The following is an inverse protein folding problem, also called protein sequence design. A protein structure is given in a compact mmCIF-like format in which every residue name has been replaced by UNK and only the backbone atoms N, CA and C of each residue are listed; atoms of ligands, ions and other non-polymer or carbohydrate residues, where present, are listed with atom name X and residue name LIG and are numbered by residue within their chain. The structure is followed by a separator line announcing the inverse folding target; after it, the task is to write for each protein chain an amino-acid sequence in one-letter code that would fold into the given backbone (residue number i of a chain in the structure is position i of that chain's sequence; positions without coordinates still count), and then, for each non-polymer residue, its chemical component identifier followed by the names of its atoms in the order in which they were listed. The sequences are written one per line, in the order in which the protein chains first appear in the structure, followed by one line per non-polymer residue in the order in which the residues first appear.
data_IF_427845339105
#
_entry.id   IF_427845339105
#
_cell.length_a   1.000
_cell.length_b   1.000
_cell.length_c   1.000
_cell.angle_alpha   90.00
_cell.angle_beta   90.00
_cell.angle_gamma   90.00
#
_symmetry.space_group_name_H-M   'P 1'
#
loop_
_entity.id
_entity.type
_entity.pdbx_description
1 polymer ?
#
# COMPACT_ATOMS: atom_id res chain seq x y z
N UNK A 1 39.00 -20.04 0.35
CA UNK A 1 38.80 -20.83 -0.79
C UNK A 1 37.73 -21.96 -0.67
N UNK A 2 37.75 -22.83 0.54
CA UNK A 2 36.56 -23.65 0.90
C UNK A 2 35.32 -22.89 1.43
N UNK A 3 34.83 -21.82 2.25
CA UNK A 3 33.90 -21.26 2.31
C UNK A 3 33.68 -20.42 1.19
N UNK A 4 34.12 -20.33 0.27
CA UNK A 4 33.73 -19.63 -0.57
C UNK A 4 32.95 -20.74 -2.04
N UNK A 5 33.55 -21.79 -1.77
CA UNK A 5 33.18 -22.78 -2.66
C UNK A 5 32.02 -23.45 -2.26
N UNK A 6 31.46 -23.67 -0.51
CA UNK A 6 30.56 -23.50 -0.09
C UNK A 6 29.52 -22.42 -0.99
N UNK A 7 29.98 -21.37 -1.26
CA UNK A 7 29.36 -20.15 -1.43
C UNK A 7 28.50 -20.44 -2.92
N UNK A 8 29.27 -20.99 -3.52
CA UNK A 8 29.27 -21.16 -5.19
C UNK A 8 27.99 -22.28 -5.52
N UNK A 9 27.72 -23.21 -4.21
CA UNK A 9 26.35 -23.93 -4.50
C UNK A 9 25.14 -23.18 -4.13
N UNK A 10 25.05 -21.82 -4.40
CA UNK A 10 23.74 -21.13 -3.98
C UNK A 10 22.32 -21.50 -4.98
N UNK A 11 21.56 -21.77 -4.34
CA UNK A 11 20.27 -21.83 -4.88
C UNK A 11 19.71 -21.05 -6.02
N UNK A 12 19.68 -21.88 -7.23
CA UNK A 12 19.58 -21.15 -8.36
C UNK A 12 18.19 -20.72 -8.47
N UNK A 13 17.12 -21.58 -8.11
CA UNK A 13 15.69 -21.22 -8.67
C UNK A 13 15.29 -19.94 -7.52
N UNK A 14 16.14 -19.83 -6.06
CA UNK A 14 16.06 -18.64 -5.30
C UNK A 14 16.75 -17.61 -6.37
N UNK A 15 17.59 -17.54 -6.92
CA UNK A 15 18.19 -16.32 -7.54
C UNK A 15 17.31 -16.34 -8.67
N UNK A 16 17.03 -17.28 -9.33
CA UNK A 16 16.26 -16.89 -11.01
C UNK A 16 15.22 -16.31 -10.39
N UNK A 17 14.23 -16.64 -9.77
CA UNK A 17 13.12 -15.74 -9.21
C UNK A 17 12.99 -14.89 -8.15
N UNK A 18 13.77 -14.58 -7.26
CA UNK A 18 14.13 -13.18 -6.43
C UNK A 18 15.00 -12.67 -6.43
N UNK A 19 16.06 -12.98 -7.07
CA UNK A 19 17.95 -12.13 -7.77
C UNK A 19 18.32 -12.53 -6.60
N UNK A 20 18.06 -12.61 -5.46
CA UNK A 20 18.68 -13.17 -4.31
C UNK A 20 19.25 -14.99 -4.28
N UNK A 21 21.07 -14.57 -3.16
CA UNK A 21 21.85 -15.50 -3.28
C UNK A 21 21.13 -16.13 -1.98
N UNK A 22 21.16 -17.35 -1.49
CA UNK A 22 21.64 -18.09 -0.65
C UNK A 22 22.14 -19.68 -0.66
N UNK A 23 22.77 -19.97 0.32
CA UNK A 23 22.76 -21.61 0.19
C UNK A 23 22.11 -22.36 0.93
N UNK A 24 21.37 -23.55 0.86
CA UNK A 24 21.07 -24.65 1.59
C UNK A 24 22.27 -25.48 2.30
N UNK A 25 22.60 -25.76 3.55
CA UNK A 25 22.99 -26.14 4.60
C UNK A 25 24.07 -27.56 3.72
N UNK A 26 22.71 -28.24 3.59
CA UNK A 26 22.95 -29.76 3.29
C UNK A 26 23.96 -29.62 2.11
N UNK A 27 23.57 -28.58 0.90
CA UNK A 27 24.48 -27.88 -0.41
C UNK A 27 26.03 -27.63 0.30
N UNK A 28 26.02 -27.02 0.92
CA UNK A 28 26.86 -26.03 0.97
C UNK A 28 28.14 -27.46 1.61
N UNK A 29 27.61 -28.45 2.89
CA UNK A 29 28.23 -29.71 3.20
C UNK A 29 28.81 -30.53 1.99
N UNK A 30 27.43 -30.72 1.46
CA UNK A 30 27.94 -32.14 0.13
C UNK A 30 29.24 -31.24 -0.94
N UNK A 31 29.82 -29.62 -0.73
CA UNK A 31 30.78 -29.32 -2.01
C UNK A 31 32.03 -29.69 -1.08
N UNK A 32 32.02 -29.52 0.49
CA UNK A 32 32.93 -30.02 1.05
C UNK A 32 33.85 -31.37 0.84
N UNK A 33 32.85 -31.87 0.81
CA UNK A 33 32.74 -33.67 0.63
C UNK A 33 33.46 -34.07 -0.57
N UNK A 34 33.15 -32.86 -1.75
CA UNK A 34 33.45 -33.41 -3.23
C UNK A 34 34.82 -32.56 -3.59
N UNK A 35 35.07 -31.61 -3.23
CA UNK A 35 36.37 -31.16 -3.68
C UNK A 35 37.77 -30.39 -2.53
N UNK A 36 38.51 -31.39 -2.15
CA UNK A 36 40.17 -30.70 -1.97
C UNK A 36 40.06 -30.18 -0.61
N UNK A 37 40.54 -31.21 0.36
CA UNK A 37 42.03 -30.97 1.01
C UNK A 37 42.70 -32.43 1.12
N UNK A 38 43.91 -32.64 1.56
CA UNK A 38 44.43 -33.66 1.86
C UNK A 38 44.27 -33.72 3.31
N UNK A 39 44.14 -34.78 3.47
CA UNK A 39 43.68 -35.16 4.96
C UNK A 39 44.88 -34.80 6.03
N UNK A 40 45.48 -33.64 6.07
CA UNK A 40 46.97 -33.46 7.34
C UNK A 40 45.73 -33.06 8.68
N UNK A 41 45.96 -33.80 9.72
CA UNK A 41 45.33 -34.09 10.81
C UNK A 41 44.14 -32.96 11.25
N UNK A 42 43.51 -32.32 10.32
CA UNK A 42 42.59 -31.09 11.11
C UNK A 42 41.37 -31.64 11.13
N UNK A 43 40.35 -31.02 11.67
CA UNK A 43 38.60 -31.30 11.56
C UNK A 43 38.73 -29.86 10.65
N UNK A 44 37.98 -29.54 9.74
CA UNK A 44 36.86 -28.91 9.30
C UNK A 44 35.77 -29.04 9.51
N UNK A 45 35.25 -27.65 10.10
CA UNK A 45 33.85 -27.23 10.79
C UNK A 45 33.44 -26.06 9.92
N UNK A 46 32.42 -26.02 9.21
CA UNK A 46 31.21 -25.37 8.93
C UNK A 46 30.23 -25.05 9.64
N UNK A 47 29.67 -23.29 10.21
CA UNK A 47 28.70 -22.91 10.32
C UNK A 47 27.95 -22.04 9.48
N UNK A 48 26.76 -22.18 9.02
CA UNK A 48 26.15 -21.19 8.65
C UNK A 48 25.81 -20.21 9.09
N UNK A 49 25.93 -18.64 8.48
CA UNK A 49 25.24 -17.85 9.89
C UNK A 49 24.49 -16.75 8.47
N UNK A 50 23.47 -16.16 8.69
CA UNK A 50 22.74 -14.78 8.48
C UNK A 50 21.46 -15.86 7.66
N UNK A 51 20.70 -15.92 8.13
CA UNK A 51 19.48 -16.99 7.87
C UNK A 51 19.03 -15.24 6.77
N UNK A 52 18.61 -15.98 5.79
CA UNK A 52 17.42 -14.77 4.85
C UNK A 52 16.29 -14.89 5.54
N UNK A 53 15.32 -16.21 6.68
CA UNK A 53 14.56 -15.69 7.08
C UNK A 53 14.80 -14.22 8.37
N UNK A 54 16.18 -13.95 8.49
CA UNK A 54 16.16 -12.55 9.79
C UNK A 54 16.02 -11.75 8.76
N UNK A 55 14.81 -10.71 8.96
CA UNK A 55 15.01 -8.93 8.82
C UNK A 55 16.06 -8.40 8.23
N UNK A 56 17.00 -8.31 8.99
CA UNK A 56 18.34 -7.87 8.89
C UNK A 56 19.24 -8.20 7.36
N UNK A 57 19.36 -9.82 7.51
CA UNK A 57 19.57 -10.50 6.45
C UNK A 57 19.25 -10.48 4.97
N UNK A 58 17.76 -10.11 4.89
CA UNK A 58 16.90 -10.08 3.72
C UNK A 58 17.23 -8.48 3.67
N UNK A 59 16.93 -7.49 4.15
CA UNK A 59 17.25 -6.14 3.99
C UNK A 59 18.68 -6.33 3.00
N UNK A 60 19.75 -6.53 3.70
CA UNK A 60 21.05 -6.08 3.39
C UNK A 60 21.02 -7.42 1.42
N UNK A 61 20.56 -8.33 1.71
CA UNK A 61 21.09 -8.71 -0.06
C UNK A 61 19.88 -8.53 -0.50
N UNK A 62 18.80 -8.05 -0.24
CA UNK A 62 17.56 -6.80 -1.62
C UNK A 62 18.85 -5.64 -1.59
N UNK A 63 19.11 -5.30 -0.71
CA UNK A 63 19.83 -3.56 -0.75
C UNK A 63 20.85 -3.57 -2.24
N UNK A 64 21.91 -4.95 -1.84
CA UNK A 64 22.63 -5.09 -2.79
C UNK A 64 22.17 -5.62 -4.16
N UNK A 65 21.40 -6.27 -4.09
CA UNK A 65 20.80 -6.89 -5.75
C UNK A 65 20.61 -5.36 -6.17
N UNK A 66 19.56 -4.86 -5.71
CA UNK A 66 19.33 -3.14 -6.25
C UNK A 66 19.97 -2.28 -6.22
N UNK A 67 21.29 -1.94 -5.54
CA UNK A 67 21.89 -1.19 -5.50
C UNK A 67 22.46 -0.01 -6.80
N UNK A 68 22.77 -0.81 -7.80
CA UNK A 68 23.33 -0.65 -9.15
C UNK A 68 21.87 -0.55 -10.09
N UNK A 69 20.90 -1.02 -9.90
CA UNK A 69 19.73 -0.62 -10.75
C UNK A 69 18.40 -0.03 -10.64
N UNK A 70 18.75 0.54 -8.93
CA UNK A 70 17.30 1.39 -8.62
C UNK A 70 18.03 2.84 -8.65
N UNK A 71 19.03 2.77 -8.16
CA UNK A 71 19.83 4.45 -8.34
C UNK A 71 19.44 5.31 -9.18
N UNK A 72 19.07 5.01 -10.41
CA UNK A 72 18.78 6.11 -11.75
C UNK A 72 17.82 6.37 -12.30
N UNK A 73 17.05 5.38 -12.36
CA UNK A 73 15.29 5.22 -12.77
C UNK A 73 14.25 5.63 -11.90
N UNK A 74 14.50 4.48 -10.64
CA UNK A 74 13.57 5.17 -9.95
C UNK A 74 14.02 6.25 -8.67
N UNK A 75 14.46 6.45 -8.34
CA UNK A 75 14.58 7.72 -7.24
C UNK A 75 14.23 8.95 -8.53
N UNK A 76 14.59 9.35 -9.71
CA UNK A 76 14.03 9.95 -10.51
C UNK A 76 12.43 9.95 -10.64
N UNK A 77 12.00 9.11 -10.92
CA UNK A 77 10.26 9.03 -11.28
C UNK A 77 9.78 9.53 -9.64
N UNK A 78 10.49 8.48 -8.60
CA UNK A 78 9.87 8.75 -7.05
C UNK A 78 9.91 10.15 -5.92
N UNK A 79 11.33 11.00 -7.29
CA UNK A 79 11.29 11.85 -6.65
C UNK A 79 10.48 13.28 -7.45
N UNK A 80 10.26 13.10 -8.47
CA UNK A 80 9.39 13.93 -9.13
C UNK A 80 8.12 13.44 -9.14
N UNK A 81 7.10 12.30 -8.62
CA UNK A 81 6.19 12.65 -7.94
C UNK A 81 5.94 13.34 -6.35
N UNK A 82 6.89 12.89 -5.67
CA UNK A 82 7.27 13.39 -4.48
C UNK A 82 7.29 15.00 -4.37
N UNK A 83 8.09 15.31 -5.61
CA UNK A 83 8.13 16.79 -5.43
C UNK A 83 6.55 17.58 -5.99
N UNK A 84 6.28 17.03 -6.98
CA UNK A 84 4.90 16.75 -7.15
C UNK A 84 3.84 17.54 -6.27
N UNK A 85 3.67 16.18 -5.46
CA UNK A 85 3.04 15.93 -3.96
C UNK A 85 3.34 17.20 -3.20
N UNK A 86 4.51 17.49 -3.21
CA UNK A 86 4.62 18.48 -1.96
C UNK A 86 4.44 20.07 -2.41
N UNK A 87 4.44 19.85 -4.14
CA UNK A 87 3.77 21.36 -4.61
C UNK A 87 2.37 21.69 -4.26
N UNK A 88 1.73 20.32 -4.38
CA UNK A 88 0.60 20.51 -4.38
C UNK A 88 -0.38 20.43 -2.69
N UNK A 89 0.41 19.77 -1.73
CA UNK A 89 0.49 20.10 -0.45
C UNK A 89 0.97 21.30 -0.01
N UNK A 90 1.25 22.51 -0.91
CA UNK A 90 1.66 23.77 -0.21
C UNK A 90 0.54 24.62 -0.79
N UNK A 91 -0.11 23.76 -1.75
CA UNK A 91 -1.11 25.13 -2.87
C UNK A 91 -2.90 24.55 -2.23
N UNK A 92 -2.75 23.37 -0.98
CA UNK A 92 -3.76 22.98 -0.64
C UNK A 92 -3.71 22.95 1.07
N UNK A 93 -3.95 23.90 1.42
CA UNK A 93 -3.77 24.40 2.96
C UNK A 93 -4.94 22.87 3.64
N UNK A 94 -4.46 21.99 4.08
CA UNK A 94 -5.23 20.89 4.87
C UNK A 94 -5.80 21.15 5.81
N UNK A 95 -4.58 21.91 6.73
CA UNK A 95 -4.88 22.02 8.04
C UNK A 95 -6.16 23.04 8.35
N UNK A 96 -6.62 23.78 7.16
CA UNK A 96 -7.82 24.37 6.96
C UNK A 96 -9.30 24.13 6.69
N UNK A 97 -9.04 22.20 7.05
CA UNK A 97 -9.95 21.37 6.50
C UNK A 97 -11.50 21.09 7.61
N UNK A 98 -10.58 21.55 8.60
CA UNK A 98 -11.06 21.38 10.26
C UNK A 98 -12.08 22.91 9.71
N UNK A 99 -12.44 23.87 9.59
CA UNK A 99 -13.20 24.87 9.25
C UNK A 99 -14.03 24.63 8.01
N UNK A 100 -13.73 23.80 7.28
CA UNK A 100 -14.80 23.52 6.47
C UNK A 100 -15.96 22.90 7.12
N UNK A 101 -15.61 22.17 7.79
CA UNK A 101 -16.53 21.07 8.20
C UNK A 101 -17.80 21.99 9.06
N UNK A 102 -19.20 21.63 8.94
CA UNK A 102 -20.13 22.46 9.22
C UNK A 102 -20.52 21.45 10.64
N UNK A 103 -20.40 22.74 11.93
CA UNK A 103 -20.49 22.12 13.26
C UNK A 103 -22.49 21.33 13.14
N UNK A 104 -23.18 21.30 12.23
CA UNK A 104 -24.29 20.76 11.97
C UNK A 104 -24.31 19.38 11.78
N UNK A 105 -22.99 18.64 11.40
CA UNK A 105 -22.82 17.54 11.40
C UNK A 105 -22.72 16.01 12.07
N UNK A 106 -22.90 17.01 13.55
CA UNK A 106 -22.83 16.05 14.77
C UNK A 106 -23.73 14.98 14.67
N UNK A 107 -24.81 14.72 14.29
CA UNK A 107 -25.63 13.62 14.25
C UNK A 107 -25.53 13.11 13.02
N UNK A 108 -24.70 13.12 11.50
CA UNK A 108 -24.43 12.49 10.79
C UNK A 108 -25.70 12.48 10.12
N UNK A 109 -26.40 11.12 9.16
CA UNK A 109 -27.17 10.79 8.39
C UNK A 109 -28.42 11.12 8.81
N UNK A 110 -28.66 11.03 9.88
CA UNK A 110 -30.13 11.46 10.74
C UNK A 110 -30.73 12.89 10.55
N UNK A 111 -29.85 13.96 10.15
CA UNK A 111 -29.89 15.16 10.00
C UNK A 111 -30.77 15.41 8.48
N UNK A 112 -30.49 14.27 7.61
CA UNK A 112 -30.73 14.61 6.39
C UNK A 112 -31.75 13.64 6.28
N UNK A 113 -32.11 12.56 6.85
CA UNK A 113 -33.09 11.30 6.72
C UNK A 113 -33.77 11.59 8.46
N UNK A 114 -34.22 12.54 9.08
CA UNK A 114 -34.62 12.53 10.14
C UNK A 114 -36.09 11.22 10.61
N UNK A 115 -36.07 10.56 11.39
CA UNK A 115 -37.07 9.64 11.96
C UNK A 115 -38.10 10.04 12.59
N UNK A 116 -39.57 9.83 11.68
CA UNK A 116 -40.81 10.96 11.93
C UNK A 116 -41.33 10.56 12.93
N UNK A 117 -40.96 9.25 13.38
CA UNK A 117 -42.17 8.14 14.27
C UNK A 117 -43.30 8.16 13.88
N UNK A 118 -43.97 7.40 14.91
CA UNK A 118 -45.15 7.26 14.24
C UNK A 118 -46.49 8.20 14.52
N UNK A 119 -47.10 8.48 13.72
CA UNK A 119 -48.36 9.59 13.56
C UNK A 119 -49.54 8.34 14.00
N UNK A 120 -50.36 9.31 14.92
CA UNK A 120 -51.38 8.80 14.72
C UNK A 120 -52.64 8.63 13.74
N UNK A 121 -52.47 9.55 13.07
CA UNK A 121 -53.46 9.33 11.60
C UNK A 121 -51.77 9.87 10.38
N UNK A 122 -52.17 9.12 9.59
CA UNK A 122 -50.79 9.54 8.78
C UNK A 122 -51.00 10.70 7.97
N UNK A 123 -50.29 11.59 7.73
CA UNK A 123 -49.79 12.88 7.20
C UNK A 123 -49.97 12.73 5.61
N UNK A 124 -51.06 13.59 5.09
CA UNK A 124 -51.26 13.32 3.75
C UNK A 124 -50.23 13.64 2.83
N UNK A 125 -49.15 13.93 2.99
CA UNK A 125 -47.50 14.67 2.96
C UNK A 125 -47.04 13.47 2.99
N UNK A 126 -46.94 12.72 3.51
CA UNK A 126 -46.16 11.78 4.17
C UNK A 126 -46.22 10.78 3.00
N UNK A 127 -46.52 10.15 1.92
CA UNK A 127 -46.39 9.66 1.09
C UNK A 127 -45.45 10.74 0.02
N UNK A 128 -45.91 11.43 0.08
CA UNK A 128 -44.88 12.60 -1.36
C UNK A 128 -43.23 12.75 -0.52
N UNK A 129 -43.49 12.83 0.72
CA UNK A 129 -41.94 13.17 1.33
C UNK A 129 -41.01 11.88 1.18
N UNK A 130 -42.10 10.63 1.50
CA UNK A 130 -41.21 9.59 1.21
C UNK A 130 -40.55 9.26 -0.12
N UNK A 131 -41.40 9.40 -0.91
CA UNK A 131 -41.19 9.13 -3.01
C UNK A 131 -39.87 10.21 -2.88
N UNK A 132 -39.62 11.29 -1.98
CA UNK A 132 -38.92 12.38 -2.90
C UNK A 132 -37.42 11.96 -2.04
N UNK A 133 -37.40 11.63 -0.80
CA UNK A 133 -36.62 11.32 0.47
C UNK A 133 -36.10 9.39 -0.48
N UNK A 134 -36.41 9.28 -1.23
CA UNK A 134 -36.28 8.11 -1.59
C UNK A 134 -35.66 8.14 -2.85
N UNK A 135 -35.83 9.31 -3.61
CA UNK A 135 -35.31 9.53 -4.89
C UNK A 135 -33.96 10.24 -4.84
N UNK A 136 -34.30 11.65 -3.55
CA UNK A 136 -33.24 12.25 -3.84
C UNK A 136 -31.73 12.33 -2.78
N UNK A 137 -32.39 11.67 -1.66
CA UNK A 137 -31.44 10.79 -0.57
C UNK A 137 -30.87 9.70 -0.12
N UNK A 138 -32.26 8.71 -0.29
CA UNK A 138 -31.59 7.52 0.54
C UNK A 138 -30.99 6.81 -0.72
N UNK A 139 -31.59 7.00 -2.30
CA UNK A 139 -30.75 6.64 -2.96
C UNK A 139 -29.47 6.38 -3.30
N UNK A 140 -29.27 8.49 -3.21
CA UNK A 140 -27.60 8.05 -3.01
C UNK A 140 -26.58 7.85 -2.29
N UNK A 141 -27.27 7.63 -0.74
CA UNK A 141 -27.14 7.15 0.15
C UNK A 141 -26.89 5.64 0.74
N UNK A 142 -27.47 5.06 -0.35
CA UNK A 142 -27.15 3.26 -0.64
C UNK A 142 -26.16 3.34 -2.05
N UNK A 143 -26.41 3.90 -2.51
CA UNK A 143 -25.38 3.79 -3.78
C UNK A 143 -23.84 4.46 -2.72
N UNK A 144 -23.70 5.11 -1.92
CA UNK A 144 -22.47 5.45 -1.50
C UNK A 144 -22.04 4.00 -0.49
N UNK A 145 -23.22 3.80 0.49
CA UNK A 145 -22.66 2.36 0.88
C UNK A 145 -22.34 1.44 0.38
N UNK A 146 -22.56 1.05 -0.92
CA UNK A 146 -22.72 0.17 -1.85
C UNK A 146 -20.84 0.24 -1.94
N UNK A 147 -19.87 1.74 -1.65
CA UNK A 147 -18.71 1.60 -1.87
C UNK A 147 -17.82 1.57 -0.66
N UNK A 148 -18.52 1.76 0.44
CA UNK A 148 -18.27 1.39 1.97
C UNK A 148 -17.58 0.27 2.05
N UNK A 149 -16.76 0.16 2.63
CA UNK A 149 -15.59 -0.76 3.17
C UNK A 149 -14.85 -0.84 4.00
N UNK A 150 -14.85 -1.64 5.45
CA UNK A 150 -13.53 -1.25 6.20
C UNK A 150 -12.25 -0.82 5.51
N UNK A 151 -11.72 -0.32 5.80
CA UNK A 151 -10.42 0.56 5.22
C UNK A 151 -9.06 -0.77 6.62
N UNK A 152 -8.16 -1.68 5.51
CA UNK A 152 -7.33 -1.94 6.28
C UNK A 152 -6.10 -1.39 6.71
N UNK A 153 -5.79 -0.79 7.83
CA UNK A 153 -4.34 -0.09 7.39
C UNK A 153 -3.18 -0.81 8.35
N UNK A 154 -1.66 -1.10 8.09
CA UNK A 154 -1.06 -1.92 8.56
C UNK A 154 -0.83 -1.16 10.08
N UNK A 155 -0.76 -1.14 10.90
CA UNK A 155 -0.48 -0.46 12.54
C UNK A 155 1.35 -0.64 12.68
N UNK A 156 1.60 -0.23 13.11
CA UNK A 156 2.83 -0.18 13.41
C UNK A 156 3.34 -1.40 14.85
N UNK A 157 2.72 -1.34 15.76
CA UNK A 157 2.47 -2.80 16.30
C UNK A 157 2.57 -4.49 15.70
N UNK A 158 2.98 -5.03 16.28
CA UNK A 158 3.13 -6.40 15.43
C UNK A 158 2.61 -7.11 14.28
N UNK A 159 1.23 -7.16 15.16
CA UNK A 159 0.21 -8.59 13.90
C UNK A 159 -0.94 -8.38 14.04
N UNK A 160 -1.52 -6.90 14.45
CA UNK A 160 -2.57 -6.16 13.88
C UNK A 160 -2.50 -5.24 12.78
N UNK A 161 -3.24 -5.43 12.02
CA UNK A 161 -4.61 -4.64 10.94
C UNK A 161 -5.03 -3.25 11.90
N UNK A 162 -5.22 -2.15 11.84
CA UNK A 162 -5.96 -1.53 12.01
C UNK A 162 -7.06 -1.53 11.47
N UNK A 163 -8.57 -2.06 11.50
CA UNK A 163 -10.00 -1.80 10.89
C UNK A 163 -10.42 -0.87 10.73
N UNK A 164 -9.83 0.04 10.00
CA UNK A 164 -11.34 1.67 10.22
C UNK A 164 -12.41 1.37 9.67
N UNK A 165 -13.30 1.51 10.30
CA UNK A 165 -14.83 1.65 9.68
C UNK A 165 -14.92 2.90 9.52
N UNK A 166 -15.32 3.21 8.31
CA UNK A 166 -15.37 4.56 7.87
C UNK A 166 -16.52 4.72 7.17
N UNK A 167 -17.49 5.85 7.77
CA UNK A 167 -18.61 6.44 7.34
C UNK A 167 -18.32 7.63 7.00
N UNK A 168 -18.32 8.08 5.74
CA UNK A 168 -17.96 9.37 5.03
C UNK A 168 -19.10 10.41 6.03
N UNK A 169 -20.13 9.57 5.97
CA UNK A 169 -21.76 10.39 6.41
C UNK A 169 -21.55 11.04 7.91
N UNK A 170 -20.68 10.42 8.70
CA UNK A 170 -20.65 11.50 10.27
C UNK A 170 -19.02 11.93 9.91
N UNK A 171 -19.33 12.69 11.33
CA UNK A 171 -17.93 13.46 11.21
C UNK A 171 -17.09 12.57 12.04
N UNK A 172 -17.49 12.02 12.89
CA UNK A 172 -16.14 10.75 13.46
C UNK A 172 -15.53 9.86 11.99
N UNK A 173 -16.16 9.66 11.32
CA UNK A 173 -15.72 8.66 9.82
C UNK A 173 -14.65 9.91 8.91
N UNK A 174 -14.94 11.26 8.84
CA UNK A 174 -13.93 12.12 8.38
C UNK A 174 -12.77 12.52 9.33
N UNK A 175 -12.99 12.94 10.57
CA UNK A 175 -11.75 12.83 11.31
C UNK A 175 -11.47 11.48 11.38
N UNK A 176 -11.34 10.17 11.27
CA UNK A 176 -10.72 9.36 11.27
C UNK A 176 -9.90 9.52 9.84
N UNK A 177 -10.64 9.65 8.99
CA UNK A 177 -9.98 9.69 7.32
C UNK A 177 -8.93 11.15 7.41
N UNK A 178 -9.08 11.92 7.81
CA UNK A 178 -8.02 13.25 7.87
C UNK A 178 -6.99 12.64 9.00
N UNK A 179 -6.99 12.07 9.97
CA UNK A 179 -5.91 11.67 10.28
C UNK A 179 -5.14 10.22 9.98
N UNK A 180 -6.23 9.26 8.89
CA UNK A 180 -5.48 8.62 8.05
C UNK A 180 -4.81 9.11 6.70
N UNK A 181 -5.04 10.13 6.27
CA UNK A 181 -5.02 11.00 5.38
C UNK A 181 -3.69 11.77 5.39
N UNK A 182 -3.30 12.35 6.74
CA UNK A 182 -2.56 13.27 7.38
C UNK A 182 -1.11 12.42 7.41
N UNK A 183 -1.78 11.19 8.12
CA UNK A 183 -0.16 10.11 8.23
C UNK A 183 -0.03 9.12 7.01
N UNK A 184 -0.54 9.25 6.29
CA UNK A 184 -0.61 8.60 4.62
C UNK A 184 0.57 9.72 4.35
N UNK A 185 0.20 11.15 4.29
CA UNK A 185 0.86 11.81 3.35
C UNK A 185 1.78 12.60 3.48
N UNK A 186 1.72 13.03 4.81
CA UNK A 186 2.66 14.09 4.98
C UNK A 186 3.47 13.58 6.84
N UNK A 187 3.46 12.33 7.12
CA UNK A 187 4.62 11.81 8.15
C UNK A 187 5.93 11.57 7.19
N UNK A 188 6.78 11.98 6.84
CA UNK A 188 8.07 11.69 6.53
C UNK A 188 9.11 10.37 7.68
N UNK A 189 8.93 9.15 6.90
CA UNK A 189 9.43 7.87 8.07
C UNK A 189 10.86 8.01 8.12
N UNK A 190 11.46 7.38 9.19
CA UNK A 190 12.99 7.50 9.60
C UNK A 190 13.63 6.09 8.33
N UNK A 191 14.61 6.15 7.74
CA UNK A 191 14.85 5.34 6.91
C UNK A 191 14.40 5.03 5.81
N UNK A 192 14.11 6.09 5.06
CA UNK A 192 13.47 6.06 3.85
C UNK A 192 14.19 5.30 2.27
N UNK A 193 15.24 5.34 2.23
CA UNK A 193 15.95 4.76 1.77
C UNK A 193 15.74 3.04 1.55
N UNK A 194 15.56 2.78 2.59
CA UNK A 194 15.82 1.30 2.49
C UNK A 194 13.85 0.88 2.53
N UNK A 195 13.05 1.61 2.88
CA UNK A 195 11.94 1.68 2.32
C UNK A 195 11.89 2.09 0.83
N UNK A 196 12.60 2.69 0.64
CA UNK A 196 12.00 2.30 -1.00
C UNK A 196 13.18 1.27 -1.35
N UNK A 197 13.93 0.75 -1.44
CA UNK A 197 14.60 -0.22 -1.92
C UNK A 197 13.26 -1.47 -1.83
N UNK A 198 13.10 -1.33 -0.54
CA UNK A 198 12.33 -2.75 -0.07
C UNK A 198 11.23 -2.25 -1.20
N UNK A 199 10.21 -1.34 -1.39
CA UNK A 199 8.98 -1.38 -2.42
C UNK A 199 8.86 -1.62 -3.66
N UNK A 200 10.44 -0.85 -4.05
CA UNK A 200 11.23 -1.71 -5.90
C UNK A 200 11.04 -3.37 -5.68
N UNK A 201 11.88 -3.80 -4.85
CA UNK A 201 12.21 -4.83 -5.18
C UNK A 201 10.58 -5.62 -4.83
N UNK A 202 9.68 -5.50 -3.93
CA UNK A 202 8.71 -5.92 -3.72
C UNK A 202 8.09 -5.99 -5.40
N UNK A 203 7.78 -4.78 -5.36
CA UNK A 203 7.24 -4.42 -7.03
C UNK A 203 7.41 -4.79 -8.61
N UNK A 204 9.00 -5.22 -8.32
CA UNK A 204 9.80 -5.64 -9.54
C UNK A 204 9.88 -6.97 -9.25
N UNK A 205 9.50 -8.03 -8.03
CA UNK A 205 10.07 -9.57 -8.12
C UNK A 205 8.63 -10.47 -7.50
N UNK A 206 7.62 -9.47 -7.65
CA UNK A 206 6.19 -10.14 -6.56
C UNK A 206 5.12 -9.79 -7.51
N UNK A 207 4.23 -10.70 -7.75
CA UNK A 207 3.18 -10.88 -8.27
C UNK A 207 2.21 -9.89 -8.02
N UNK A 208 1.64 -9.00 -8.29
CA UNK A 208 0.45 -8.01 -8.04
C UNK A 208 -0.42 -8.58 -9.08
N UNK A 209 -1.61 -7.92 -8.71
CA UNK A 209 -3.07 -7.85 -9.30
C UNK A 209 -3.05 -7.54 -11.13
N UNK A 210 -2.41 -6.16 -11.07
CA UNK A 210 -2.25 -5.52 -12.07
C UNK A 210 -1.04 -5.42 -12.73
N UNK A 211 -0.55 -6.22 -13.14
CA UNK A 211 1.65 -5.98 -13.46
C UNK A 211 1.57 -5.67 -15.17
N UNK A 212 0.37 -4.67 -15.25
CA UNK A 212 0.48 -3.83 -16.61
C UNK A 212 0.17 -2.17 -16.70
N UNK A 213 -0.16 -1.94 -17.38
CA UNK A 213 -0.35 -0.39 -17.65
C UNK A 213 -1.08 -0.39 -18.98
N UNK A 214 -1.90 0.63 -18.75
CA UNK A 214 -3.34 0.48 -20.42
C UNK A 214 -3.11 2.75 -20.53
N UNK A 215 -1.94 2.12 -21.46
CA UNK A 215 -1.60 3.93 -21.83
C UNK A 215 -2.32 4.37 -23.42
N UNK A 216 -3.14 4.42 -24.04
CA UNK A 216 -3.59 4.74 -24.94
C UNK A 216 -4.19 3.72 -26.08
N UNK A 217 -5.09 2.78 -25.17
CA UNK A 217 -5.49 1.28 -25.39
C UNK A 217 -4.31 0.86 -25.86
N UNK A 218 -3.05 1.02 -25.58
CA UNK A 218 -2.10 -0.32 -25.59
C UNK A 218 -1.87 -0.86 -23.93
N UNK A 219 -1.42 -1.95 -23.91
CA UNK A 219 -1.66 -3.14 -22.67
C UNK A 219 0.11 -2.66 -22.83
N UNK A 220 0.77 -2.21 -21.48
CA UNK A 220 2.34 -2.62 -21.59
C UNK A 220 2.72 -3.70 -20.36
N UNK A 221 2.96 -4.38 -20.59
CA UNK A 221 3.12 -5.32 -18.73
C UNK A 221 4.50 -4.84 -18.42
N UNK A 222 5.14 -5.13 -17.11
CA UNK A 222 5.84 -4.60 -16.40
C UNK A 222 6.69 -6.34 -16.35
N UNK A 223 8.04 -5.64 -15.95
CA UNK A 223 9.41 -6.58 -16.35
C UNK A 223 10.13 -6.22 -14.96
N UNK A 224 10.43 -7.83 -14.41
CA UNK A 224 11.41 -7.78 -13.53
C UNK A 224 12.59 -7.01 -14.22
N UNK A 225 13.82 -6.69 -13.44
CA UNK A 225 15.33 -6.50 -13.87
C UNK A 225 16.30 -7.62 -15.10
N UNK A 226 15.33 -8.46 -14.40
CA UNK A 226 16.09 -9.77 -15.16
C UNK A 226 15.09 -10.21 -16.84
N UNK A 227 14.34 -9.37 -17.20
CA UNK A 227 13.43 -9.26 -18.21
C UNK A 227 12.42 -10.50 -18.09
N UNK A 228 11.50 -11.01 -17.55
CA UNK A 228 10.58 -11.73 -17.22
C UNK A 228 9.07 -10.94 -16.86
N UNK A 229 8.37 -11.36 -17.68
CA UNK A 229 6.95 -10.55 -17.73
C UNK A 229 6.33 -11.09 -16.38
N UNK A 230 6.00 -9.95 -15.22
CA UNK A 230 5.16 -10.13 -14.33
C UNK A 230 3.89 -10.75 -14.35
N UNK A 231 3.27 -10.78 -15.39
CA UNK A 231 1.88 -11.21 -15.69
C UNK A 231 2.20 -12.88 -15.88
N UNK A 232 3.00 -13.39 -16.61
CA UNK A 232 3.64 -14.99 -16.72
C UNK A 232 3.48 -16.01 -15.36
N UNK A 233 4.02 -14.85 -13.88
CA UNK A 233 4.47 -15.67 -13.24
C UNK A 233 3.30 -16.65 -12.51
N UNK A 234 3.48 -17.50 -11.70
CA UNK A 234 2.94 -18.76 -11.57
C UNK A 234 0.87 -17.93 -10.44
N UNK A 235 0.18 -18.40 -11.13
CA UNK A 235 -1.17 -18.26 -10.30
C UNK A 235 -1.30 -18.23 -8.91
N UNK A 236 0.00 -19.12 -7.84
CA UNK A 236 0.09 -19.55 -6.93
C UNK A 236 0.86 -18.42 -6.18
N UNK A 237 1.50 -17.13 -6.88
CA UNK A 237 2.11 -16.26 -6.34
C UNK A 237 1.34 -15.00 -6.40
N UNK A 238 0.23 -15.00 -6.90
CA UNK A 238 -0.87 -13.93 -7.44
C UNK A 238 -1.04 -13.34 -5.92
N UNK A 239 -1.11 -12.16 -6.15
CA UNK A 239 -1.04 -11.03 -4.75
C UNK A 239 -0.03 -10.60 -3.82
N UNK A 240 0.76 -11.18 -4.00
CA UNK A 240 2.30 -10.84 -3.26
C UNK A 240 2.71 -10.01 -3.26
N UNK A 241 2.51 -8.91 -3.91
CA UNK A 241 2.88 -7.51 -3.94
C UNK A 241 1.76 -6.71 -2.33
N UNK A 242 0.52 -6.99 -2.83
CA UNK A 242 -0.59 -6.95 -2.30
C UNK A 242 -0.50 -7.50 -0.92
N UNK A 243 -0.31 -8.83 -0.81
CA UNK A 243 0.02 -9.56 0.46
C UNK A 243 1.45 -8.79 1.17
N UNK A 244 2.28 -8.27 0.78
CA UNK A 244 3.28 -7.17 1.46
C UNK A 244 2.99 -5.90 2.02
N UNK A 245 2.04 -5.24 0.99
CA UNK A 245 1.69 -4.10 1.54
C UNK A 245 0.67 -4.36 2.80
N UNK A 246 -0.16 -4.98 2.55
CA UNK A 246 -1.35 -5.06 3.51
C UNK A 246 -1.15 -6.02 4.67
N UNK A 247 -0.46 -7.23 4.48
CA UNK A 247 -0.22 -7.91 5.55
C UNK A 247 -1.06 -9.02 5.32
N UNK A 248 -2.44 -8.99 4.70
CA UNK A 248 -3.16 -10.11 4.55
C UNK A 248 -2.93 -11.03 3.44
N UNK A 249 -3.88 -12.18 3.56
CA UNK A 249 -3.27 -13.11 1.94
C UNK A 249 -4.10 -13.13 1.05
N UNK A 250 -3.66 -13.26 -0.30
CA UNK A 250 -4.65 -13.40 -1.32
C UNK A 250 -5.29 -12.87 -2.00
N UNK A 251 -6.95 -12.79 -2.06
CA UNK A 251 -7.62 -12.32 -2.51
C UNK A 251 -8.22 -11.02 -1.31
N UNK A 252 -8.27 -11.51 -0.33
CA UNK A 252 -8.47 -10.75 0.78
C UNK A 252 -7.36 -9.27 0.61
N UNK A 253 -5.85 -9.38 0.48
CA UNK A 253 -5.24 -8.46 0.41
C UNK A 253 -5.74 -7.81 -1.01
N UNK A 254 -5.84 -7.82 -1.66
CA UNK A 254 -6.17 -7.18 -2.98
C UNK A 254 -7.74 -6.22 -2.81
N UNK A 255 -8.24 -6.81 -2.16
CA UNK A 255 -9.73 -6.06 -1.57
C UNK A 255 -9.39 -5.18 -1.02
N UNK A 256 -8.78 -5.44 0.07
CA UNK A 256 -7.96 -4.09 1.04
C UNK A 256 -7.14 -3.20 0.61
N UNK A 257 -6.09 -3.66 -0.67
CA UNK A 257 -5.68 -2.57 -1.40
C UNK A 257 -6.55 -2.12 -2.14
N UNK A 258 -7.70 -2.15 -2.80
CA UNK A 258 -8.55 -1.71 -3.42
C UNK A 258 -9.76 -0.90 -2.70
N UNK A 259 -9.90 -1.25 -1.53
CA UNK A 259 -10.49 -0.35 -0.64
C UNK A 259 -9.73 1.01 -0.15
N UNK A 260 -8.51 0.59 0.29
CA UNK A 260 -7.94 2.28 0.43
C UNK A 260 -7.49 3.08 -0.76
N UNK A 261 -7.27 2.36 -1.88
CA UNK A 261 -7.11 3.00 -3.28
C UNK A 261 -8.51 4.11 -3.57
N UNK A 262 -9.23 3.61 -3.21
CA UNK A 262 -11.02 4.19 -3.58
C UNK A 262 -11.16 5.41 -2.19
N UNK A 263 -11.05 4.62 -1.05
CA UNK A 263 -10.81 6.04 0.15
C UNK A 263 -9.47 7.19 0.02
N UNK A 264 -8.81 6.62 -0.53
CA UNK A 264 -7.52 7.70 -0.75
C UNK A 264 -8.00 8.87 -2.25
N UNK A 265 -8.44 7.83 -3.04
CA UNK A 265 -9.32 8.85 -4.60
C UNK A 265 -10.62 9.84 -4.01
N UNK A 266 -11.42 9.00 -3.08
CA UNK A 266 -12.32 9.41 -2.53
C UNK A 266 -12.06 10.92 -1.43
N UNK A 267 -11.05 11.11 -0.51
CA UNK A 267 -10.10 12.47 -0.24
C UNK A 267 -9.99 13.34 -1.16
N UNK A 268 -9.16 13.06 -2.38
CA UNK A 268 -8.89 13.63 -3.12
C UNK A 268 -9.95 14.06 -3.79
N UNK A 269 -10.93 13.63 -4.79
CA UNK A 269 -11.58 14.19 -5.06
C UNK A 269 -12.90 15.42 -4.09
N UNK A 270 -12.84 14.63 -3.01
CA UNK A 270 -13.58 15.12 -1.79
C UNK A 270 -12.88 16.89 -1.50
N UNK A 271 -11.75 16.98 -1.03
CA UNK A 271 -11.17 18.02 -1.43
C UNK A 271 -10.75 18.91 -2.94
N UNK A 272 -10.97 18.17 -3.51
CA UNK A 272 -11.30 18.62 -5.49
C UNK A 272 -12.73 19.79 -4.88
N UNK A 273 -13.75 18.97 -4.91
CA UNK A 273 -14.86 19.42 -4.89
C UNK A 273 -15.18 20.47 -3.84
N UNK A 274 -14.29 20.14 -2.80
CA UNK A 274 -14.67 21.53 -1.36
C UNK A 274 -13.71 22.64 -2.02
N UNK A 275 -12.78 22.88 -2.15
CA UNK A 275 -11.76 23.81 -2.97
C UNK A 275 -12.28 24.82 -4.40
N UNK A 276 -12.95 23.89 -5.05
CA UNK A 276 -13.43 24.39 -6.58
C UNK A 276 -14.46 25.17 -5.99
N UNK A 277 -14.66 26.24 -6.06
CA UNK A 277 -16.25 27.51 -5.86
C UNK A 277 -17.07 27.19 -6.86
N UNK A 278 -16.54 26.45 -7.69
CA UNK A 278 -17.59 26.49 -8.98
C UNK A 278 -18.43 25.17 -8.79
N UNK A 279 -17.77 24.45 -8.53
CA UNK A 279 -18.17 22.57 -8.37
C UNK A 279 -19.01 22.84 -6.96
N UNK A 280 -18.60 23.83 -5.97
CA UNK A 280 -19.31 23.57 -4.83
C UNK A 280 -20.60 24.45 -4.98
N UNK A 281 -20.64 25.44 -5.84
CA UNK A 281 -22.09 26.23 -5.84
C UNK A 281 -23.18 25.18 -6.74
N UNK A 282 -22.60 24.17 -7.52
CA UNK A 282 -23.66 23.42 -8.53
C UNK A 282 -24.54 22.59 -7.19
N UNK A 283 -23.41 22.02 -6.21
CA UNK A 283 -23.96 20.93 -4.55
C UNK A 283 -24.68 22.31 -3.84
N UNK A 284 -24.30 23.11 -2.93
CA UNK A 284 -25.13 23.82 -3.23
C UNK A 284 -26.25 24.55 -3.66
N UNK A 285 -26.43 24.91 -4.83
CA UNK A 285 -27.94 25.08 -5.63
C UNK A 285 -28.68 23.44 -5.32
N UNK A 286 -28.19 23.11 -5.58
CA UNK A 286 -29.03 21.61 -5.24
C UNK A 286 -29.47 21.19 -3.90
N UNK A 287 -29.14 21.44 -3.27
CA UNK A 287 -29.44 21.34 -1.35
C UNK A 287 -30.53 22.35 -1.28
N UNK A 288 -29.80 23.63 -1.64
CA UNK A 288 -31.14 24.41 -1.30
C UNK A 288 -32.93 24.50 -1.82
N UNK A 289 -32.80 23.53 -3.03
CA UNK A 289 -33.80 23.18 -3.75
C UNK A 289 -34.57 22.08 -3.04
N UNK A 290 -33.48 21.06 -3.11
CA UNK A 290 -33.66 19.99 -2.06
C UNK A 290 -34.59 20.08 -0.63
N UNK A 291 -33.81 21.18 -0.33
CA UNK A 291 -34.69 21.74 1.11
C UNK A 291 -35.79 22.56 1.30
N UNK A 292 -35.71 23.40 0.47
CA UNK A 292 -36.87 24.41 -0.01
C UNK A 292 -37.89 23.19 -0.25
N UNK A 293 -37.59 21.97 -1.28
CA UNK A 293 -39.05 21.26 -1.88
C UNK A 293 -39.43 20.41 -0.17
N UNK A 294 -38.91 19.55 0.48
CA UNK A 294 -39.02 18.99 1.41
C UNK A 294 -39.60 19.86 2.43
N UNK A 295 -39.57 21.04 2.45
CA UNK A 295 -40.29 22.35 3.66
C UNK A 295 -41.33 22.42 3.24
N UNK A 296 -41.56 22.58 1.84
CA UNK A 296 -42.77 22.67 1.16
C UNK A 296 -43.74 21.93 1.20
N UNK A 297 -43.21 20.58 0.71
CA UNK A 297 -44.42 19.12 1.21
C UNK A 297 -44.64 18.70 2.16
N UNK A 298 -43.83 19.07 3.60
CA UNK A 298 -44.29 18.69 4.90
C UNK A 298 -44.53 20.31 5.21
N UNK A 299 -44.95 21.08 4.26
CA UNK A 299 -45.39 22.22 4.86
C UNK A 299 -45.01 22.90 6.44
N UNK A 300 -43.46 22.72 6.28
CA UNK A 300 -42.43 23.07 7.40
C UNK A 300 -42.54 22.27 8.48
N UNK A 301 -42.94 21.18 8.74
CA UNK A 301 -43.10 20.03 9.42
C UNK A 301 -41.48 19.88 9.45
N UNK A 302 -41.10 19.08 8.19
CA UNK A 302 -39.39 18.99 8.03
C UNK A 302 -38.85 20.26 7.50
N UNK A 303 -37.55 20.30 8.60
CA UNK A 303 -37.12 21.66 7.75
C UNK A 303 -35.43 21.03 8.25
N UNK A 304 -34.91 20.78 6.45
CA UNK A 304 -33.75 19.87 6.79
C UNK A 304 -32.82 21.34 6.14
N UNK A 305 -31.74 21.59 7.24
CA UNK A 305 -30.49 22.65 7.27
C UNK A 305 -29.92 22.24 5.43
N UNK A 306 -29.88 23.30 4.47
CA UNK A 306 -29.40 23.15 3.29
C UNK A 306 -27.85 22.33 3.26
N UNK A 307 -27.32 23.37 4.36
CA UNK A 307 -25.61 22.73 4.48
C UNK A 307 -25.47 21.14 4.56
N UNK A 308 -26.40 20.43 5.50
CA UNK A 308 -26.66 19.04 5.72
C UNK A 308 -26.53 18.45 4.50
N UNK A 309 -27.33 18.62 3.45
CA UNK A 309 -27.58 18.44 1.79
C UNK A 309 -26.81 18.39 1.54
N UNK A 310 -25.77 19.58 1.03
CA UNK A 310 -24.56 20.07 0.38
C UNK A 310 -23.70 19.39 0.47
N UNK A 311 -23.67 19.05 1.84
CA UNK A 311 -22.28 17.93 2.51
C UNK A 311 -22.28 16.75 2.25
N UNK A 312 -23.61 16.19 2.20
CA UNK A 312 -24.24 15.03 1.83
C UNK A 312 -23.90 14.43 0.54
N UNK A 313 -24.11 15.43 -0.25
CA UNK A 313 -24.21 14.65 -1.92
C UNK A 313 -22.53 15.01 -2.37
N UNK A 314 -21.85 16.22 -1.74
CA UNK A 314 -20.65 16.34 -2.14
C UNK A 314 -19.54 14.76 -1.42
N UNK A 315 -19.94 14.14 -0.28
CA UNK A 315 -19.39 13.15 0.08
C UNK A 315 -19.63 11.48 -0.69
N UNK A 316 -20.85 11.57 -1.14
CA UNK A 316 -21.36 10.65 -2.27
C UNK A 316 -21.21 10.39 -3.10
N UNK A 317 -20.89 12.19 -3.53
CA UNK A 317 -20.04 12.41 -5.44
C UNK A 317 -18.52 12.00 -5.33
N UNK A 318 -18.14 12.31 -4.39
CA UNK A 318 -16.43 12.11 -4.58
C UNK A 318 -16.29 10.55 -4.07
N UNK A 319 -17.39 9.74 -3.78
CA UNK A 319 -17.45 7.91 -3.18
C UNK A 319 -17.39 7.38 -4.47
N UNK A 320 -18.27 8.31 -5.16
CA UNK A 320 -18.54 7.78 -6.13
C UNK A 320 -17.05 7.47 -7.27
N UNK A 321 -16.75 8.65 -7.52
CA UNK A 321 -15.33 8.79 -8.13
C UNK A 321 -14.19 8.82 -7.40
N UNK A 322 -14.45 8.52 -6.36
CA UNK A 322 -13.34 7.51 -6.27
C UNK A 322 -13.34 5.91 -5.78
N UNK A 323 -14.21 5.46 -6.14
CA UNK A 323 -14.61 4.23 -6.48
C UNK A 323 -14.47 3.63 -8.08
N UNK A 324 -15.25 4.70 -9.15
CA UNK A 324 -14.66 4.92 -10.42
C UNK A 324 -13.25 4.49 -10.38
N UNK A 325 -12.45 5.60 -10.20
CA UNK A 325 -10.83 5.72 -9.97
C UNK A 325 -10.37 4.09 -9.51
N UNK A 326 -10.61 3.66 -8.61
CA UNK A 326 -10.38 2.52 -8.05
C UNK A 326 -10.43 1.23 -9.14
N UNK A 327 -12.12 1.29 -9.74
CA UNK A 327 -12.12 0.54 -10.88
C UNK A 327 -11.35 0.83 -11.76
N UNK A 328 -10.69 1.72 -12.45
CA UNK A 328 -10.05 2.06 -13.26
C UNK A 328 -8.74 1.53 -13.14
N UNK A 329 -7.77 2.12 -12.22
CA UNK A 329 -6.82 1.26 -11.85
C UNK A 329 -6.64 -0.47 -11.85
N UNK A 330 -7.70 -0.73 -11.43
CA UNK A 330 -7.65 -2.28 -11.22
C UNK A 330 -7.72 -2.96 -12.55
N UNK A 331 -8.15 -2.62 -13.64
CA UNK A 331 -8.29 -2.33 -14.91
C UNK A 331 -6.76 -2.12 -15.68
N UNK A 332 -5.58 -1.88 -15.14
CA UNK A 332 -4.62 -1.39 -15.32
C UNK A 332 -4.85 -0.02 -15.84
N UNK A 333 -5.98 0.89 -15.63
CA UNK A 333 -5.66 1.99 -16.61
C UNK A 333 -5.38 3.15 -15.66
N UNK A 334 -4.85 3.99 -16.02
CA UNK A 334 -3.74 5.68 -15.62
C UNK A 334 -5.03 6.48 -15.15
N UNK A 335 -5.20 7.37 -14.07
CA UNK A 335 -5.92 8.40 -13.14
C UNK A 335 -5.01 9.70 -12.83
N UNK A 336 -5.71 10.62 -13.31
CA UNK A 336 -5.15 11.56 -12.33
C UNK A 336 -4.52 11.76 -11.12
N UNK A 337 -3.51 12.46 -10.63
CA UNK A 337 -2.97 12.42 -9.66
C UNK A 337 -3.38 13.14 -8.61
N UNK A 338 -3.97 14.40 -9.31
CA UNK A 338 -5.17 15.63 -8.85
C UNK A 338 -6.63 15.99 -9.65
N UNK A 339 -7.33 15.42 -9.27
CA UNK A 339 -8.73 15.51 -9.93
C UNK A 339 -8.88 17.02 -10.05
N UNK A 340 -9.44 17.47 -11.53
CA UNK A 340 -9.62 19.01 -11.87
C UNK A 340 -8.40 19.55 -12.31
N UNK A 341 -6.79 19.45 -11.60
CA UNK A 341 -6.01 20.06 -11.82
C UNK A 341 -4.79 20.02 -13.16
N UNK A 342 -5.49 20.22 -14.04
CA UNK A 342 -5.08 20.24 -15.74
C UNK A 342 -3.54 20.36 -16.00
N UNK A 343 -3.30 21.45 -15.06
CA UNK A 343 -1.93 22.20 -14.72
C UNK A 343 -0.45 20.70 -14.98
N UNK A 344 -1.00 19.77 -13.99
CA UNK A 344 0.03 18.88 -13.57
C UNK A 344 -0.54 17.78 -14.20
N UNK A 345 0.30 17.04 -15.56
CA UNK A 345 -0.47 15.84 -16.38
C UNK A 345 0.61 14.69 -15.86
N UNK A 346 0.12 14.34 -14.68
CA UNK A 346 0.84 13.61 -13.56
C UNK A 346 -0.30 12.54 -13.64
N UNK A 347 0.01 11.40 -13.94
CA UNK A 347 -0.77 10.32 -14.08
C UNK A 347 -0.39 9.06 -13.24
N UNK A 348 -1.20 8.45 -12.22
CA UNK A 348 -1.11 7.49 -11.33
C UNK A 348 -1.50 6.03 -11.49
N UNK A 349 -0.65 4.71 -11.23
CA UNK A 349 -1.46 3.50 -11.61
C UNK A 349 -1.68 3.06 -10.57
N UNK A 350 -1.93 1.66 -10.34
CA UNK A 350 -2.19 0.40 -9.02
C UNK A 350 -1.39 0.58 -8.53
N UNK A 351 0.15 0.12 -9.42
CA UNK A 351 1.26 -0.15 -8.60
C UNK A 351 1.92 1.23 -8.06
N UNK A 352 1.59 2.36 -8.13
CA UNK A 352 1.91 3.67 -7.25
C UNK A 352 1.40 3.53 -5.76
N UNK A 353 0.18 3.56 -6.21
CA UNK A 353 -0.55 3.25 -4.84
C UNK A 353 -0.35 2.13 -4.00
N UNK A 354 0.52 0.82 -4.21
CA UNK A 354 0.88 -0.12 -3.59
C UNK A 354 2.44 0.26 -3.03
N UNK A 355 3.20 1.08 -4.11
CA UNK A 355 4.21 1.43 -3.48
C UNK A 355 4.25 2.40 -2.00
N UNK A 356 3.23 2.97 -2.26
CA UNK A 356 2.82 4.34 -1.40
C UNK A 356 2.17 3.21 0.34
N UNK A 357 1.45 2.54 -0.13
CA UNK A 357 1.12 1.58 0.87
C UNK A 357 2.51 0.37 1.42
N UNK A 358 3.56 0.26 0.61
CA UNK A 358 4.50 -0.37 1.14
C UNK A 358 5.71 0.62 1.88
N UNK A 359 5.98 1.72 1.39
CA UNK A 359 6.45 3.24 2.53
C UNK A 359 6.27 2.98 3.16
N UNK A 360 4.78 3.32 4.03
CA UNK A 360 4.34 3.68 5.04
C UNK A 360 4.56 2.34 6.31
N UNK A 361 5.51 1.33 5.84
CA UNK A 361 5.70 0.42 6.96
C UNK A 361 7.07 0.20 7.38
N UNK A 362 7.08 -0.20 8.58
CA UNK A 362 8.72 0.01 8.73
C UNK A 362 9.47 -1.19 8.02
N UNK A 363 11.11 -0.76 8.03
CA UNK A 363 11.61 -1.80 7.29
C UNK A 363 11.50 -3.29 7.53
N UNK A 364 11.51 -3.36 8.64
CA UNK A 364 11.13 -5.03 9.31
C UNK A 364 10.28 -5.34 9.20
N UNK A 365 9.44 -5.05 9.31
CA UNK A 365 7.84 -5.47 8.51
C UNK A 365 8.02 -6.09 7.04
N UNK A 366 8.03 -4.99 6.15
CA UNK A 366 7.93 -5.21 4.28
C UNK A 366 9.78 -6.19 4.54
N UNK A 367 10.55 -6.70 5.01
CA UNK A 367 11.28 -7.43 4.82
C UNK A 367 10.60 -8.59 5.24
N UNK A 368 10.12 -8.93 6.60
CA UNK A 368 9.39 -10.04 7.11
C UNK A 368 8.69 -10.85 6.11
N UNK A 369 7.61 -9.60 5.62
CA UNK A 369 6.84 -10.05 4.63
C UNK A 369 7.08 -10.24 3.16
N UNK A 370 8.50 -9.57 2.58
CA UNK A 370 9.12 -10.35 1.76
C UNK A 370 9.35 -12.45 2.02
N UNK A 371 10.67 -12.10 3.00
CA UNK A 371 10.54 -13.61 3.36
C UNK A 371 9.61 -14.56 3.80
N UNK A 372 8.12 -13.89 4.00
CA UNK A 372 7.01 -14.86 4.26
C UNK A 372 7.22 -15.28 2.62
N UNK A 373 6.57 -14.46 2.18
CA UNK A 373 6.28 -14.72 0.52
C UNK A 373 7.43 -15.38 -0.42
N UNK A 374 8.52 -15.41 0.08
CA UNK A 374 9.90 -15.75 -0.17
C UNK A 374 9.45 -17.43 -0.50
N UNK A 375 9.05 -17.75 1.41
CA UNK A 375 9.19 -19.08 1.73
C UNK A 375 8.01 -20.24 1.02
N UNK A 376 7.36 -19.34 0.92
CA UNK A 376 6.09 -20.11 -0.04
C UNK A 376 6.48 -20.44 -0.91
N UNK A 377 7.23 -19.94 -1.68
CA UNK A 377 8.15 -20.27 -2.99
C UNK A 377 9.08 -21.35 -2.88
N UNK A 378 10.55 -20.85 -2.34
CA UNK A 378 11.19 -21.55 -1.79
C UNK A 378 11.59 -21.87 -0.86
N UNK A 379 11.13 -22.93 0.06
CA UNK A 379 11.03 -23.25 1.33
C UNK A 379 12.63 -23.83 1.68
N UNK A 380 12.42 -23.02 3.04
CA UNK A 380 14.03 -23.87 3.64
C UNK A 380 14.52 -22.64 4.41
N UNK A 381 15.57 -23.18 5.49
CA UNK A 381 16.10 -22.43 5.33
C UNK A 381 18.08 -21.69 4.70
N UNK A 382 17.66 -19.97 4.58
CA UNK A 382 18.78 -20.33 3.15
C UNK A 382 19.55 -19.35 3.83
N UNK A 383 20.94 -19.35 3.92
CA UNK A 383 22.34 -18.55 4.27
C UNK A 383 22.89 -18.12 3.52
N UNK A 384 23.40 -16.51 4.04
CA UNK A 384 23.64 -15.73 3.09
C UNK A 384 25.40 -16.10 3.47
N UNK A 385 25.74 -16.09 4.36
CA UNK A 385 27.25 -16.03 5.26
C UNK A 385 27.50 -17.75 5.55
N UNK A 386 29.05 -18.06 5.51
CA UNK A 386 29.20 -19.26 5.91
C UNK A 386 30.58 -19.21 6.53
N UNK A 387 30.90 -19.32 8.03
CA UNK A 387 31.92 -19.05 8.82
C UNK A 387 32.81 -20.79 8.71
N UNK A 388 33.80 -20.76 8.50
CA UNK A 388 34.82 -22.25 7.94
C UNK A 388 35.69 -22.28 9.31
N UNK A 389 36.08 -23.26 9.97
CA UNK A 389 36.67 -23.15 11.31
C UNK A 389 37.83 -24.76 10.65
N UNK A 390 38.61 -23.88 10.66
CA UNK A 390 40.28 -25.56 10.45
C UNK A 390 40.77 -25.34 12.01
N UNK A 391 40.41 -26.51 12.71
CA UNK A 391 41.24 -27.11 14.02
C UNK A 391 42.45 -27.61 13.24
N UNK A 392 43.55 -27.36 13.92
CA UNK A 392 44.72 -28.01 13.54
C UNK A 392 45.82 -27.99 14.37
N UNK A 393 46.33 -29.08 14.95
CA UNK A 393 47.34 -29.07 15.86
C UNK A 393 47.19 -27.85 17.29
N UNK A 394 46.01 -27.82 17.71
CA UNK A 394 46.04 -26.73 19.11
C UNK A 394 45.73 -25.89 18.23
N UNK A 395 45.74 -25.07 16.98
CA UNK A 395 45.59 -23.68 16.53
C UNK A 395 44.04 -23.70 16.17
N UNK A 396 42.75 -22.90 15.81
CA UNK A 396 42.13 -23.34 15.68
C UNK A 396 41.78 -21.79 14.40
N UNK A 397 41.57 -21.80 13.17
CA UNK A 397 41.47 -20.55 12.48
C UNK A 397 39.87 -19.98 11.91
N UNK A 398 39.48 -19.44 11.77
CA UNK A 398 38.23 -18.44 11.26
C UNK A 398 38.35 -18.36 9.94
N UNK A 399 37.34 -18.43 9.15
CA UNK A 399 37.51 -18.35 7.45
C UNK A 399 35.91 -17.43 7.91
N UNK A 400 35.45 -16.23 7.32
CA UNK A 400 34.38 -15.95 7.03
C UNK A 400 34.11 -15.44 5.72
N UNK A 401 32.78 -16.00 4.83
CA UNK A 401 32.88 -15.67 3.70
C UNK A 401 30.99 -15.24 3.47
N UNK A 402 30.82 -14.49 3.04
CA UNK A 402 29.75 -14.03 2.78
C UNK A 402 29.37 -14.14 1.74
N UNK A 403 28.17 -13.46 1.19
CA UNK A 403 27.21 -12.88 -0.40
C UNK A 403 27.52 -11.39 0.08
N UNK A 404 28.74 -10.90 -0.02
CA UNK A 404 29.09 -8.91 0.17
C UNK A 404 28.29 -8.76 1.08
N UNK A 405 28.29 -8.52 2.56
CA UNK A 405 27.68 -8.05 3.51
C UNK A 405 27.68 -6.19 3.68
N UNK A 406 27.24 -5.41 4.07
CA UNK A 406 27.36 -4.44 3.98
C UNK A 406 27.87 -3.81 5.10
N UNK A 407 28.36 -5.04 6.03
CA UNK A 407 28.84 -4.49 7.27
C UNK A 407 30.58 -4.78 7.00
N UNK A 408 31.59 -3.60 7.55
CA UNK A 408 33.01 -3.40 7.41
C UNK A 408 33.37 -5.12 7.97
N UNK A 409 34.02 -5.47 6.98
CA UNK A 409 35.44 -6.57 7.53
C UNK A 409 35.55 -6.12 8.97
N UNK A 410 35.25 -7.05 9.32
CA UNK A 410 35.93 -6.98 10.93
C UNK A 410 37.50 -7.46 10.73
N UNK A 411 38.41 -6.45 10.99
CA UNK A 411 39.86 -6.51 10.87
C UNK A 411 40.49 -7.68 11.82
N UNK A 412 40.81 -8.84 11.80
CA UNK A 412 40.99 -9.91 12.23
C UNK A 412 41.98 -9.23 13.86
N UNK A 413 41.44 -9.16 15.13
CA UNK A 413 42.56 -9.02 16.13
C UNK A 413 43.59 -10.56 16.43
N UNK A 414 44.51 -10.39 15.28
CA UNK A 414 45.53 -11.57 15.56
C UNK A 414 45.78 -11.44 16.73
N UNK A 415 46.43 -12.81 17.73
CA UNK A 415 46.92 -12.76 18.92
C UNK A 415 47.97 -12.31 19.30
#
# INVERSE_FOLDING_TARGET
MVADTALAQYDRDLYREFGLFGVKEYEAKRALDSDVLPITEGRLRLEMTDELKDGSAVKNAIARHMTWRTATSILTDALDKMGALEKIGREVNVAQLSDYFPEVLKPGYEVVDPDLGSFDEEPEWKNEYEELMDKEIRRVYQQGLTYLSPIVIPHESEESCETIQMNPFDNSGLQKFGSVVDNMLFVAPEGVLDRIILSEYTLSYFHNDVPYVIRNGLRRDDYTPDGRMISQFPDSRRYEAEEIATGLQGKSAKTATLVLIGAIRFAMHFLDIITDETARAGYKASAIAIAATVTAVTFGYVNIPPEAIEWFLMAAAALAFGAADAAALNKGKEVDIWPGMKKFDLKIRYRDFLRILIILQSPDKIARRITHAIDRVNPGPYYTSVICFLDSGGISVRFDASFLSRLPEEEEVKP
#
